data_IF_632338905294
#
_entry.id   IF_632338905294
#
_cell.length_a   1.000
_cell.length_b   1.000
_cell.length_c   1.000
_cell.angle_alpha   90.00
_cell.angle_beta   90.00
_cell.angle_gamma   90.00
#
_symmetry.space_group_name_H-M   'P 1'
#
loop_
_entity.id
_entity.type
_entity.pdbx_description
1 polymer ?
#
# COMPACT_ATOMS: atom_id res chain seq x y z
N UNK A 1 -17.50 -7.18 0.18
CA UNK A 1 -17.23 -7.83 1.10
C UNK A 1 -15.48 -6.78 0.96
N UNK A 2 -14.98 -7.62 0.05
CA UNK A 2 -13.04 -7.09 0.54
C UNK A 2 -13.32 -5.21 -0.39
N UNK A 3 -13.61 -4.51 -0.96
CA UNK A 3 -13.79 -3.49 -1.27
C UNK A 3 -14.32 -2.68 -0.02
N UNK A 4 -15.49 -2.90 0.47
CA UNK A 4 -16.26 -2.67 1.92
C UNK A 4 -15.23 -2.80 3.39
N UNK A 5 -14.54 -3.25 2.92
CA UNK A 5 -13.15 -3.65 4.05
C UNK A 5 -12.26 -2.74 4.23
N UNK A 6 -11.91 -2.07 3.00
CA UNK A 6 -11.19 -0.85 2.57
C UNK A 6 -11.91 0.29 3.00
N UNK A 7 -12.69 0.34 2.34
CA UNK A 7 -13.68 1.90 2.01
C UNK A 7 -14.09 2.14 3.59
N UNK A 8 -14.63 1.12 4.17
CA UNK A 8 -14.74 1.01 5.77
C UNK A 8 -13.61 1.74 6.56
N UNK A 9 -12.03 1.42 6.29
CA UNK A 9 -11.02 2.40 7.39
C UNK A 9 -10.76 3.71 6.93
N UNK A 10 -11.61 4.22 6.16
CA UNK A 10 -11.91 5.17 5.41
C UNK A 10 -13.48 6.31 5.87
N UNK A 11 -14.36 5.13 6.41
CA UNK A 11 -15.65 5.54 7.31
C UNK A 11 -16.81 5.71 5.89
N UNK A 12 -16.17 5.10 4.75
CA UNK A 12 -17.56 5.02 3.37
C UNK A 12 -18.04 3.85 2.82
N UNK A 13 -19.03 4.05 2.20
CA UNK A 13 -19.46 2.77 1.52
C UNK A 13 -19.14 2.63 0.28
N UNK A 14 -19.94 1.34 -0.35
CA UNK A 14 -19.64 1.20 -1.48
C UNK A 14 -20.55 2.16 -2.01
N UNK A 15 -20.08 2.71 -3.36
CA UNK A 15 -20.65 3.73 -4.04
C UNK A 15 -20.89 5.10 -3.77
N UNK A 16 -20.22 5.52 -2.02
CA UNK A 16 -19.57 6.45 -1.64
C UNK A 16 -18.49 6.92 -2.07
N UNK A 17 -17.77 8.48 -2.30
CA UNK A 17 -16.57 8.94 -2.63
C UNK A 17 -16.30 10.28 -1.65
N UNK A 18 -15.10 9.85 -0.97
CA UNK A 18 -14.20 10.72 -0.21
C UNK A 18 -12.95 11.30 -0.31
N UNK A 19 -12.59 12.14 -0.58
CA UNK A 19 -11.17 13.39 -0.17
C UNK A 19 -10.54 12.93 1.11
N UNK A 20 -9.66 12.03 0.96
CA UNK A 20 -9.06 11.82 2.01
C UNK A 20 -7.31 12.24 1.89
N UNK A 21 -6.84 12.97 3.01
CA UNK A 21 -5.79 13.75 3.46
C UNK A 21 -4.62 12.75 4.07
N UNK A 22 -3.64 12.39 3.29
CA UNK A 22 -2.32 11.47 3.49
C UNK A 22 -1.97 12.56 4.42
N UNK A 23 -0.98 11.96 5.19
CA UNK A 23 0.29 11.96 5.79
C UNK A 23 1.21 13.57 5.41
N UNK A 24 0.92 13.51 3.89
CA UNK A 24 1.87 14.98 3.62
C UNK A 24 0.33 16.04 3.15
N UNK A 25 -0.63 15.58 3.99
CA UNK A 25 -2.02 16.74 3.88
C UNK A 25 -2.32 16.55 2.11
N UNK A 26 -1.93 15.71 1.41
CA UNK A 26 -2.27 15.79 -0.27
C UNK A 26 -3.41 14.98 -0.29
N UNK A 27 -4.32 15.52 -1.36
CA UNK A 27 -5.56 14.88 -1.82
C UNK A 27 -5.47 13.41 -2.01
N UNK A 28 -6.32 12.79 -1.77
CA UNK A 28 -6.11 11.58 -2.25
C UNK A 28 -7.88 10.47 -2.53
N UNK A 29 -8.50 10.48 -3.53
CA UNK A 29 -9.68 10.19 -3.68
C UNK A 29 -10.21 8.80 -3.47
N UNK A 30 -10.62 8.50 -2.81
CA UNK A 30 -11.16 7.05 -2.17
C UNK A 30 -12.68 6.59 -2.39
N UNK A 31 -12.52 5.62 -3.22
CA UNK A 31 -13.92 5.43 -3.77
C UNK A 31 -13.87 3.62 -3.74
N UNK A 32 -14.71 3.11 -4.72
CA UNK A 32 -15.16 1.56 -4.80
C UNK A 32 -14.49 1.40 -6.38
N UNK A 33 -14.35 2.20 -6.96
CA UNK A 33 -13.93 2.61 -8.68
C UNK A 33 -12.17 2.22 -8.51
N UNK A 34 -11.85 2.18 -7.14
CA UNK A 34 -10.35 1.76 -6.41
C UNK A 34 -10.49 0.16 -7.68
N UNK A 35 -10.99 -0.16 -6.48
CA UNK A 35 -10.88 -2.20 -6.74
C UNK A 35 -11.50 -2.59 -8.27
N UNK A 36 -11.97 -1.61 -9.74
CA UNK A 36 -12.36 -2.12 -10.41
C UNK A 36 -11.35 -1.97 -11.21
N UNK A 37 -11.53 -2.49 -12.35
CA UNK A 37 -10.61 -2.45 -13.88
C UNK A 37 -10.96 -1.21 -14.57
N UNK A 38 -10.58 -1.29 -16.08
CA UNK A 38 -10.80 -0.02 -16.71
C UNK A 38 -12.23 -0.35 -17.54
N UNK A 39 -12.77 -1.64 -16.82
CA UNK A 39 -13.92 -2.36 -18.06
C UNK A 39 -15.36 -1.95 -16.58
N UNK A 40 -14.82 -2.12 -15.32
CA UNK A 40 -15.58 -1.63 -14.44
C UNK A 40 -15.53 -2.96 -13.24
N UNK A 41 -14.90 -3.93 -14.04
CA UNK A 41 -14.81 -5.24 -13.81
C UNK A 41 -14.15 -5.42 -12.07
N UNK A 42 -14.03 -6.21 -11.01
CA UNK A 42 -13.37 -6.41 -9.78
C UNK A 42 -12.12 -7.01 -10.00
N UNK A 43 -10.81 -6.04 -10.27
CA UNK A 43 -9.43 -6.43 -10.15
C UNK A 43 -8.90 -7.31 -8.96
N UNK A 44 -9.91 -7.58 -8.04
CA UNK A 44 -9.63 -8.58 -7.18
C UNK A 44 -10.18 -10.22 -7.24
N UNK A 45 -9.98 -11.30 -7.66
CA UNK A 45 -10.39 -12.33 -8.14
C UNK A 45 -10.04 -12.84 -6.39
N UNK A 46 -11.64 -13.09 -5.69
CA UNK A 46 -12.02 -13.14 -4.68
C UNK A 46 -11.05 -14.64 -3.95
N UNK A 47 -10.91 -15.20 -4.37
CA UNK A 47 -10.21 -16.52 -3.77
C UNK A 47 -9.13 -16.36 -3.21
N UNK A 48 -8.30 -15.42 -3.62
CA UNK A 48 -6.43 -15.19 -3.08
C UNK A 48 -6.35 -13.74 -2.26
N UNK A 49 -7.23 -13.15 -1.39
CA UNK A 49 -6.82 -11.81 -0.45
C UNK A 49 -7.77 -12.09 0.84
N UNK A 50 -7.21 -11.95 1.64
CA UNK A 50 -8.06 -12.23 2.63
C UNK A 50 -8.70 -10.89 3.43
N UNK A 51 -9.56 -10.47 3.89
CA UNK A 51 -10.54 -9.31 4.70
C UNK A 51 -9.30 -8.55 5.10
N UNK A 52 -8.53 -8.93 6.31
CA UNK A 52 -7.64 -8.33 6.93
C UNK A 52 -6.35 -7.84 6.05
N UNK A 53 -5.87 -8.39 5.16
CA UNK A 53 -4.87 -7.99 4.22
C UNK A 53 -5.18 -6.88 3.23
N UNK A 54 -6.37 -6.94 3.14
CA UNK A 54 -6.90 -5.04 2.66
C UNK A 54 -7.29 -4.07 3.31
N UNK A 55 -7.40 -4.77 4.97
CA UNK A 55 -7.27 -3.44 6.14
C UNK A 55 -5.83 -2.99 6.38
N UNK A 56 -4.96 -4.02 6.09
CA UNK A 56 -3.44 -3.45 6.19
C UNK A 56 -3.17 -2.89 5.23
N UNK A 57 -3.42 -3.05 4.10
CA UNK A 57 -3.63 -2.23 2.66
C UNK A 57 -3.92 -0.86 2.85
N UNK A 58 -5.24 -0.56 3.75
CA UNK A 58 -5.85 0.95 3.86
C UNK A 58 -4.51 1.65 5.06
N UNK A 59 -4.53 0.86 6.13
CA UNK A 59 -3.49 1.28 6.87
C UNK A 59 -2.12 2.03 5.84
N UNK A 60 -1.33 1.45 5.18
CA UNK A 60 -0.06 1.82 4.33
C UNK A 60 -0.53 3.33 3.85
N UNK A 61 -1.86 3.80 3.59
CA UNK A 61 -2.21 5.06 3.23
C UNK A 61 -2.48 5.81 4.60
N UNK A 62 -2.93 5.60 5.59
CA UNK A 62 -3.75 6.10 6.37
C UNK A 62 -2.83 6.72 7.39
N UNK A 63 -1.74 5.27 7.94
CA UNK A 63 -0.53 6.06 8.62
C UNK A 63 0.59 4.66 8.23
N UNK A 64 1.29 5.71 7.13
CA UNK A 64 2.61 4.97 6.28
C UNK A 64 3.53 4.99 7.55
N UNK A 65 4.57 3.82 7.55
CA UNK A 65 5.71 4.09 8.13
C UNK A 65 6.70 5.23 6.98
N UNK A 66 6.78 4.73 5.91
CA UNK A 66 7.46 5.70 4.93
C UNK A 66 6.16 6.34 3.81
N UNK A 67 6.45 7.82 2.79
CA UNK A 67 6.03 8.06 1.70
C UNK A 67 7.65 8.10 0.59
N UNK A 68 7.49 7.56 -0.52
CA UNK A 68 8.30 7.85 -1.74
C UNK A 68 7.90 8.42 -2.63
N UNK A 69 8.28 9.29 -3.43
CA UNK A 69 7.94 9.99 -4.30
C UNK A 69 8.84 9.61 -5.45
N UNK A 70 8.36 8.96 -6.57
CA UNK A 70 9.37 7.91 -7.64
C UNK A 70 8.39 9.16 -9.64
N UNK A 71 9.13 9.23 -10.21
CA UNK A 71 9.30 9.75 -11.20
C UNK A 71 9.17 8.24 -12.05
N UNK A 72 7.74 7.88 -13.08
CA UNK A 72 7.82 6.63 -13.95
C UNK A 72 7.30 6.86 -15.03
N UNK A 73 7.80 5.67 -15.81
CA UNK A 73 7.40 5.91 -17.13
C UNK A 73 5.28 5.80 -17.26
N UNK A 74 4.77 6.63 -18.13
CA UNK A 74 3.12 6.31 -18.17
C UNK A 74 3.44 5.15 -19.29
N UNK A 75 2.64 4.27 -18.60
CA UNK A 75 2.36 2.86 -19.27
C UNK A 75 1.16 3.53 -20.75
N UNK A 76 0.50 4.55 -20.74
CA UNK A 76 -0.25 4.71 -21.93
C UNK A 76 0.36 5.61 -22.80
N UNK A 77 1.40 6.75 -21.93
CA UNK A 77 1.89 7.50 -23.25
C UNK A 77 3.80 7.07 -22.75
N UNK A 78 4.45 6.46 -23.50
CA UNK A 78 5.36 6.12 -23.36
C UNK A 78 6.69 7.01 -23.05
N UNK A 79 6.49 8.00 -24.08
CA UNK A 79 7.16 9.03 -24.26
C UNK A 79 7.12 10.47 -22.92
N UNK A 80 5.92 10.02 -21.46
CA UNK A 80 6.11 10.88 -20.57
C UNK A 80 5.97 10.12 -19.73
N UNK A 81 6.79 10.90 -18.58
CA UNK A 81 6.99 10.28 -17.22
C UNK A 81 5.57 10.86 -16.34
N UNK A 82 4.78 9.90 -15.31
CA UNK A 82 4.08 10.45 -14.04
C UNK A 82 4.64 10.20 -13.12
N UNK A 83 4.29 11.30 -11.77
CA UNK A 83 4.55 11.05 -10.84
C UNK A 83 4.07 10.01 -9.80
N UNK A 84 4.40 9.47 -9.04
CA UNK A 84 3.76 8.36 -8.37
C UNK A 84 4.37 8.42 -7.02
N UNK A 85 3.31 8.33 -6.06
CA UNK A 85 3.33 8.10 -4.68
C UNK A 85 3.26 7.12 -3.57
N UNK A 86 4.45 6.34 -3.17
CA UNK A 86 4.34 4.76 -2.88
C UNK A 86 4.41 4.94 -1.01
N UNK A 87 3.29 4.96 -0.67
CA UNK A 87 3.09 4.57 1.18
C UNK A 87 3.62 2.91 1.14
N UNK A 88 4.25 2.85 2.32
CA UNK A 88 4.81 1.48 2.90
C UNK A 88 4.23 1.46 4.18
N UNK A 89 3.96 -0.02 4.79
CA UNK A 89 3.68 0.44 6.10
C UNK A 89 3.91 -1.34 6.57
N UNK A 90 5.00 -1.58 7.51
CA UNK A 90 5.14 -2.27 7.71
C UNK A 90 4.35 -3.29 9.01
N UNK A 91 4.28 -4.41 9.16
CA UNK A 91 3.21 -4.90 10.07
C UNK A 91 3.32 -6.30 10.56
N UNK A 92 2.97 -6.62 11.65
CA UNK A 92 3.12 -7.98 12.00
C UNK A 92 1.81 -8.65 12.74
N UNK A 93 1.15 -9.42 12.24
CA UNK A 93 -0.39 -10.19 12.53
C UNK A 93 -0.10 -11.67 13.24
N UNK A 94 -0.78 -12.36 13.86
CA UNK A 94 -0.53 -13.91 14.33
C UNK A 94 -1.58 -14.09 13.29
N UNK A 95 -1.12 -15.57 12.56
CA UNK A 95 -2.16 -16.21 12.41
C UNK A 95 -1.18 -17.67 12.60
N UNK A 96 -2.72 -18.55 13.00
CA UNK A 96 -2.66 -19.86 13.21
C UNK A 96 -1.87 -20.39 14.46
N UNK A 97 -1.36 -19.24 15.50
CA UNK A 97 -0.21 -18.99 16.56
C UNK A 97 1.18 -18.56 16.33
N UNK A 98 1.46 -17.88 14.97
CA UNK A 98 2.48 -17.84 14.64
C UNK A 98 2.76 -16.31 14.41
N UNK A 99 3.28 -15.58 14.34
CA UNK A 99 3.64 -14.33 13.99
C UNK A 99 4.28 -13.89 12.78
N UNK A 100 3.18 -13.28 11.95
CA UNK A 100 3.20 -13.35 10.65
C UNK A 100 4.12 -11.98 10.31
N UNK A 101 4.83 -11.59 9.52
CA UNK A 101 5.41 -10.46 9.27
C UNK A 101 5.45 -10.16 8.01
N UNK A 102 5.44 -8.67 7.24
CA UNK A 102 5.14 -8.46 6.24
C UNK A 102 5.12 -6.47 6.09
N UNK A 103 4.49 -6.62 5.30
CA UNK A 103 4.18 -5.26 4.82
C UNK A 103 3.01 -4.80 3.55
N UNK A 104 2.54 -3.47 3.63
CA UNK A 104 1.95 -2.87 2.32
C UNK A 104 2.40 -2.22 1.55
N UNK A 105 2.04 -2.02 0.22
CA UNK A 105 2.51 -0.61 -0.45
C UNK A 105 1.43 -0.45 -1.04
N UNK A 106 1.08 1.08 -0.82
CA UNK A 106 -0.33 1.84 -1.76
C UNK A 106 0.53 2.53 -2.79
N UNK A 107 0.15 2.45 -3.86
CA UNK A 107 0.80 3.61 -4.94
C UNK A 107 -0.66 4.19 -5.30
N UNK A 108 -0.03 5.55 -5.09
CA UNK A 108 -1.35 6.48 -6.08
C UNK A 108 -0.36 7.10 -6.99
N UNK A 109 -1.37 7.86 -8.60
CA UNK A 109 -0.79 8.54 -9.36
C UNK A 109 -1.53 8.52 -10.21
N UNK A 110 -2.10 9.98 -10.89
CA UNK A 110 -2.64 10.16 -12.22
C UNK A 110 -3.91 9.92 -11.82
N UNK A 111 -4.13 10.17 -10.91
CA UNK A 111 -5.50 9.66 -9.91
C UNK A 111 -6.39 8.32 -9.88
N UNK A 112 -4.77 7.12 -10.83
CA UNK A 112 -4.92 6.02 -10.60
C UNK A 112 -4.44 6.00 -8.91
N UNK A 113 -4.27 4.30 -8.60
CA UNK A 113 -4.01 3.65 -7.36
C UNK A 113 -2.99 2.03 -8.03
N UNK A 114 -2.52 1.73 -7.06
CA UNK A 114 -2.26 0.35 -7.57
C UNK A 114 -1.62 -0.36 -6.05
N UNK A 115 -2.72 -1.59 -5.93
CA UNK A 115 -2.09 -1.92 -4.22
C UNK A 115 -1.37 -3.21 -4.18
N UNK A 116 -0.19 -3.23 -3.39
CA UNK A 116 0.24 -4.77 -2.75
C UNK A 116 -0.01 -5.08 -1.72
N UNK A 117 0.27 -6.66 -1.01
CA UNK A 117 0.54 -6.49 0.28
C UNK A 117 1.35 -7.85 0.15
N UNK A 118 2.36 -7.72 0.87
CA UNK A 118 3.59 -8.82 0.44
C UNK A 118 2.97 -9.09 2.17
N UNK A 119 3.16 -10.69 2.49
CA UNK A 119 3.28 -11.48 4.13
C UNK A 119 4.69 -12.37 3.73
N UNK A 120 5.34 -11.98 4.70
CA UNK A 120 6.73 -13.00 4.48
C UNK A 120 6.96 -14.28 5.85
N UNK A 121 6.38 -15.38 4.83
CA UNK A 121 6.98 -16.61 5.58
C UNK A 121 8.15 -16.31 5.99
N UNK A 122 8.66 -16.84 7.14
CA UNK A 122 9.86 -17.18 8.08
C UNK A 122 11.05 -18.15 7.69
N UNK A 123 11.81 -17.49 6.81
CA UNK A 123 13.01 -18.67 6.34
C UNK A 123 13.60 -18.91 7.91
N UNK A 124 13.61 -20.03 8.32
CA UNK A 124 15.01 -20.64 9.30
C UNK A 124 16.64 -20.11 8.38
N UNK A 125 17.58 -19.40 9.45
CA UNK A 125 18.48 -18.96 8.98
C UNK A 125 19.96 -18.96 9.93
N UNK A 126 20.41 -19.62 10.01
CA UNK A 126 21.15 -19.93 11.38
C UNK A 126 20.73 -19.72 12.50
N UNK A 127 19.61 -20.36 12.69
CA UNK A 127 18.85 -20.50 13.83
C UNK A 127 18.24 -19.05 14.29
N UNK A 128 18.20 -17.99 13.21
CA UNK A 128 17.09 -16.66 13.29
C UNK A 128 16.12 -16.67 12.57
N UNK A 129 14.95 -16.36 13.02
CA UNK A 129 14.00 -16.24 12.00
C UNK A 129 14.02 -14.60 11.41
N UNK A 130 14.54 -14.82 9.74
CA UNK A 130 14.83 -13.48 9.08
C UNK A 130 13.41 -13.72 7.78
N UNK A 131 13.24 -12.54 7.75
CA UNK A 131 12.33 -12.12 7.13
C UNK A 131 12.79 -12.09 5.27
N UNK A 132 12.36 -13.20 4.46
CA UNK A 132 12.65 -13.53 3.26
C UNK A 132 12.49 -12.35 2.40
N UNK A 133 11.83 -10.90 2.87
CA UNK A 133 11.52 -10.23 1.78
C UNK A 133 12.27 -8.60 1.99
N UNK A 134 13.20 -8.74 2.83
CA UNK A 134 13.49 -7.37 3.25
C UNK A 134 14.06 -6.66 1.36
N UNK A 135 14.53 -7.60 0.63
CA UNK A 135 15.14 -7.52 -0.38
C UNK A 135 13.64 -6.80 -1.32
N UNK A 136 12.62 -7.50 -1.66
CA UNK A 136 11.35 -6.97 -1.88
C UNK A 136 11.06 -6.14 -1.44
N UNK A 137 11.38 -5.49 -0.03
CA UNK A 137 11.04 -3.92 0.57
C UNK A 137 11.79 -2.92 0.50
N UNK A 138 13.43 -3.04 0.22
CA UNK A 138 14.05 -2.46 -0.84
C UNK A 138 13.82 -1.93 -1.90
N UNK A 139 13.42 -2.81 -2.79
CA UNK A 139 12.79 -2.28 -4.30
C UNK A 139 11.56 -1.63 -4.04
N UNK A 140 11.04 -1.42 -3.13
CA UNK A 140 9.90 -0.36 -3.20
C UNK A 140 10.32 0.94 -2.72
N UNK A 141 11.63 0.81 -1.84
CA UNK A 141 12.41 2.82 -1.63
C UNK A 141 12.81 2.80 -2.85
N UNK A 142 12.21 3.41 -3.88
CA UNK A 142 12.34 4.22 -5.36
C UNK A 142 12.24 5.67 -5.02
N UNK A 143 12.92 6.58 -5.32
CA UNK A 143 12.96 7.55 -5.98
C UNK A 143 13.38 8.84 -4.48
N UNK A 144 12.51 10.02 -4.08
CA UNK A 144 12.66 10.39 -2.97
C UNK A 144 11.80 10.38 -1.90
N UNK A 145 12.33 9.63 -1.12
CA UNK A 145 11.74 9.81 0.33
C UNK A 145 11.34 11.10 0.83
N UNK A 146 10.12 11.51 1.44
CA UNK A 146 9.25 12.58 0.91
C UNK A 146 8.69 12.18 2.57
N UNK A 147 8.43 10.77 3.12
CA UNK A 147 8.45 11.28 4.24
C UNK A 147 8.74 9.89 5.26
N UNK A 148 9.10 9.89 6.39
CA UNK A 148 9.47 8.88 7.36
C UNK A 148 8.50 8.80 8.53
N UNK A 149 8.05 8.01 9.11
CA UNK A 149 7.33 7.81 10.64
C UNK A 149 8.63 8.03 11.75
N UNK A 150 8.21 9.09 12.56
CA UNK A 150 9.80 9.21 13.94
C UNK A 150 11.09 10.10 13.32
N UNK A 151 11.21 10.37 11.87
CA UNK A 151 12.17 11.10 11.45
C UNK A 151 11.60 12.47 11.95
N UNK A 152 12.26 13.12 13.19
CA UNK A 152 12.44 14.20 13.78
C UNK A 152 12.81 15.70 12.46
N UNK A 153 12.49 16.35 12.31
CA UNK A 153 12.97 17.46 11.34
C UNK A 153 14.10 18.52 11.05
N UNK A 154 15.05 17.45 12.32
CA UNK A 154 16.80 17.57 12.27
C UNK A 154 17.19 16.52 11.71
N UNK A 155 16.63 15.86 10.90
CA UNK A 155 17.58 14.79 10.00
C UNK A 155 17.57 14.93 8.36
N UNK A 156 16.56 16.39 8.16
CA UNK A 156 17.12 16.46 7.09
C UNK A 156 18.40 18.02 6.91
#
# INVERSE_FOLDING_TARGET
>A
EYANAFLNEFGISQGDSKVFKDVLNEPVMINDGLFRDKDGELKIKKDNVRHRYIKLLAQALIDPDEVWTLLEPDSQNPDKYRLARRYLKRWTIIESGEAVHGFSVFEYGHGTWNGRTVFTPHKKQKGEKVPNNERYMEKQREGVRVFRKGSTEEDK
#
